data_IF_658761033796
#
_entry.id   IF_658761033796
#
_cell.length_a   1.000
_cell.length_b   1.000
_cell.length_c   1.000
_cell.angle_alpha   90.00
_cell.angle_beta   90.00
_cell.angle_gamma   90.00
#
_symmetry.space_group_name_H-M   'P 1'
#
loop_
_entity.id
_entity.type
_entity.pdbx_description
1 polymer ?
#
# COMPACT_ATOMS: atom_id res chain seq x y z
N UNK A 1 5.15 5.70 19.38
CA UNK A 1 4.59 4.61 20.38
C UNK A 1 3.10 4.34 19.61
N UNK A 2 1.98 3.31 20.25
CA UNK A 2 0.79 3.62 19.62
C UNK A 2 0.27 4.47 20.26
N UNK A 3 -0.56 5.31 19.67
CA UNK A 3 -1.66 6.64 20.32
C UNK A 3 -0.43 7.85 20.48
N UNK A 4 0.83 7.68 20.24
CA UNK A 4 1.04 9.21 19.57
C UNK A 4 0.79 9.89 18.36
N UNK A 5 1.12 10.98 18.26
CA UNK A 5 0.62 11.78 17.08
C UNK A 5 2.11 11.13 15.76
N UNK A 6 1.43 11.16 15.01
CA UNK A 6 2.22 11.20 13.53
C UNK A 6 2.70 12.65 13.33
N UNK A 7 3.94 12.39 12.92
CA UNK A 7 4.01 14.51 12.10
C UNK A 7 3.50 14.63 11.13
N UNK A 8 2.48 16.00 11.37
CA UNK A 8 1.64 15.93 10.56
C UNK A 8 2.05 16.56 9.50
N UNK A 9 3.26 16.35 8.85
CA UNK A 9 4.12 17.62 7.66
C UNK A 9 4.33 16.02 6.82
N UNK A 10 4.96 14.73 7.56
CA UNK A 10 5.09 13.63 6.93
C UNK A 10 3.94 12.84 6.41
N UNK A 11 2.50 13.42 7.56
CA UNK A 11 1.67 12.53 7.01
C UNK A 11 0.87 13.07 5.81
N UNK A 12 0.98 14.81 5.93
CA UNK A 12 0.16 14.92 4.75
C UNK A 12 1.44 15.14 3.07
N UNK A 13 2.37 15.00 3.40
CA UNK A 13 3.35 14.40 2.28
C UNK A 13 3.19 13.10 1.67
N UNK A 14 3.01 12.34 2.74
CA UNK A 14 2.46 11.02 2.66
C UNK A 14 1.29 11.09 1.77
N UNK A 15 0.43 11.53 1.99
CA UNK A 15 -0.97 11.90 1.63
C UNK A 15 -1.30 12.35 0.39
N UNK A 16 0.12 13.27 -0.19
CA UNK A 16 -0.02 13.72 -1.16
C UNK A 16 0.38 12.92 -2.58
N UNK A 17 1.29 12.11 -1.76
CA UNK A 17 1.85 11.57 -2.80
C UNK A 17 1.40 10.14 -3.22
N UNK A 18 0.25 9.75 -2.27
CA UNK A 18 -0.50 8.62 -2.51
C UNK A 18 -1.48 9.05 -3.30
N UNK A 19 -1.82 10.48 -3.41
CA UNK A 19 -3.13 10.83 -4.16
C UNK A 19 -2.74 11.30 -5.81
N UNK A 20 -0.92 10.86 -5.67
CA UNK A 20 -0.56 11.40 -7.00
C UNK A 20 -0.02 10.31 -7.78
N UNK A 21 0.07 9.02 -6.88
CA UNK A 21 1.16 7.71 -7.72
C UNK A 21 0.13 7.30 -8.67
N UNK A 22 0.78 6.10 -9.47
CA UNK A 22 0.29 5.33 -10.47
C UNK A 22 0.20 3.95 -9.89
N UNK A 23 1.00 3.81 -9.38
CA UNK A 23 1.17 2.52 -8.28
C UNK A 23 1.31 2.46 -7.09
N UNK A 24 0.54 1.99 -5.76
CA UNK A 24 1.12 1.79 -4.63
C UNK A 24 1.27 0.36 -4.43
N UNK A 25 2.03 -0.18 -3.62
CA UNK A 25 2.57 -1.35 -3.19
C UNK A 25 2.56 -1.82 -1.48
N UNK A 26 1.32 -1.96 -1.02
CA UNK A 26 1.26 -2.28 0.45
C UNK A 26 1.66 -3.75 1.07
N UNK A 27 3.24 -3.60 1.34
CA UNK A 27 3.48 -5.05 1.78
C UNK A 27 3.75 -5.41 3.31
N UNK A 28 3.70 -6.51 3.63
CA UNK A 28 3.47 -7.16 5.13
C UNK A 28 2.89 -6.06 6.09
N UNK A 29 1.63 -5.54 5.72
CA UNK A 29 0.81 -4.53 6.67
C UNK A 29 -0.70 -5.62 6.56
N UNK A 30 -1.12 -5.26 7.60
CA UNK A 30 -2.64 -5.86 7.70
C UNK A 30 -3.53 -4.62 7.27
N UNK A 31 -3.19 -3.30 7.13
CA UNK A 31 -3.91 -1.74 6.81
C UNK A 31 -4.78 -1.90 7.70
N UNK A 32 -4.78 -2.27 8.83
CA UNK A 32 -5.84 -1.88 10.08
C UNK A 32 -5.41 -0.76 10.92
N UNK A 33 -4.24 0.11 10.64
CA UNK A 33 -3.85 0.53 11.46
C UNK A 33 -3.72 2.40 10.55
N UNK A 34 -4.81 3.25 11.21
CA UNK A 34 -4.73 4.48 11.00
C UNK A 34 -3.90 5.30 11.56
N UNK A 35 -3.60 6.88 10.80
CA UNK A 35 -4.25 6.76 9.79
C UNK A 35 -3.25 6.06 8.35
N UNK A 36 -2.29 5.89 8.83
CA UNK A 36 -1.21 5.36 7.57
C UNK A 36 -1.91 4.07 6.96
N UNK A 37 -2.69 2.87 7.04
CA UNK A 37 -3.66 2.23 6.51
C UNK A 37 -4.50 3.25 5.18
N UNK A 38 -5.44 4.08 5.92
CA UNK A 38 -6.02 4.79 4.71
C UNK A 38 -5.12 5.06 2.87
N UNK A 39 -3.70 5.42 3.57
CA UNK A 39 -2.96 5.62 2.25
C UNK A 39 -2.90 4.75 1.05
N UNK A 40 -3.42 3.86 1.17
CA UNK A 40 -3.56 2.64 0.15
C UNK A 40 -5.19 2.91 -0.29
N UNK A 41 -6.27 3.21 0.32
CA UNK A 41 -7.83 3.58 0.16
C UNK A 41 -7.47 4.74 -0.64
N UNK A 42 -7.06 5.77 -0.01
CA UNK A 42 -6.67 6.94 -0.88
C UNK A 42 -6.09 6.84 -2.41
N UNK A 43 -5.19 6.16 -2.57
CA UNK A 43 -4.35 5.92 -3.61
C UNK A 43 -5.21 5.43 -4.78
N UNK A 44 -6.04 4.04 -4.09
CA UNK A 44 -6.72 3.09 -4.98
C UNK A 44 -7.79 4.36 -5.53
N UNK A 45 -8.12 5.03 -4.86
CA UNK A 45 -9.53 5.87 -5.27
C UNK A 45 -8.88 7.29 -6.16
N UNK A 46 -7.79 7.09 -6.30
CA UNK A 46 -7.06 8.36 -6.92
C UNK A 46 -6.91 7.94 -8.02
N UNK A 47 -7.02 6.36 -8.36
CA UNK A 47 -6.64 5.82 -9.73
C UNK A 47 -5.43 5.25 -9.97
N UNK A 48 -5.18 5.13 -8.73
CA UNK A 48 -3.50 4.36 -8.42
C UNK A 48 -3.53 2.49 -8.28
N UNK A 49 -2.98 2.05 -9.35
CA UNK A 49 -2.94 0.75 -9.24
C UNK A 49 -3.01 0.24 -7.93
N UNK A 50 -3.50 -0.41 -6.94
CA UNK A 50 -2.93 -1.05 -5.78
C UNK A 50 -2.83 -2.57 -5.75
N UNK A 51 -1.64 -2.47 -5.14
CA UNK A 51 -0.93 -3.86 -4.95
C UNK A 51 -0.89 -4.87 -3.73
N UNK A 52 -1.59 -5.13 -2.87
CA UNK A 52 -1.23 -5.78 -1.93
C UNK A 52 -0.69 -7.04 -1.58
N UNK A 53 0.38 -6.95 -0.46
CA UNK A 53 1.07 -8.43 -0.42
C UNK A 53 1.30 -8.64 0.87
N UNK A 54 0.62 -9.40 1.09
CA UNK A 54 0.18 -9.90 2.56
C UNK A 54 -0.86 -11.14 2.44
N UNK A 55 0.34 -11.98 3.60
CA UNK A 55 -0.36 -13.30 3.48
C UNK A 55 -1.60 -13.44 4.04
N UNK A 56 -1.95 -12.42 5.17
CA UNK A 56 -3.65 -12.19 5.96
C UNK A 56 -4.20 -11.33 4.77
N UNK A 57 -6.01 -12.03 4.92
CA UNK A 57 -6.49 -10.32 4.03
C UNK A 57 -6.57 -9.24 4.88
N UNK A 58 -6.50 -8.23 3.59
CA UNK A 58 -6.41 -6.29 4.83
C UNK A 58 -8.24 -6.06 4.27
N UNK A 59 -8.20 -4.71 4.83
CA UNK A 59 -9.71 -3.75 4.56
C UNK A 59 -9.81 -3.25 3.09
N UNK A 60 -8.70 -3.57 2.29
CA UNK A 60 -8.40 -3.14 1.14
C UNK A 60 -8.54 -3.95 0.13
N UNK A 61 -8.19 -5.21 0.57
CA UNK A 61 -8.75 -6.62 -0.57
C UNK A 61 -8.86 -5.87 -1.99
N UNK A 62 -10.32 -5.61 -1.51
CA UNK A 62 -11.47 -5.29 -2.57
C UNK A 62 -11.25 -3.92 -3.53
N UNK A 63 -10.51 -2.86 -2.96
CA UNK A 63 -10.15 -2.48 -3.91
C UNK A 63 -8.76 -2.67 -4.59
N UNK A 64 -8.09 -3.63 -4.51
CA UNK A 64 -6.30 -3.96 -4.62
C UNK A 64 -6.72 -4.58 -6.18
N UNK A 65 -5.77 -4.22 -7.09
CA UNK A 65 -6.03 -4.25 -8.37
C UNK A 65 -5.36 -6.18 -8.35
N UNK A 66 -4.12 -6.26 -7.30
CA UNK A 66 -3.60 -7.46 -7.47
C UNK A 66 -3.05 -7.78 -5.58
N UNK A 67 -3.65 -9.08 -5.39
CA UNK A 67 -3.39 -9.26 -4.01
C UNK A 67 -2.75 -10.79 -4.39
N UNK A 68 -1.14 -10.70 -3.40
CA UNK A 68 -0.36 -11.56 -3.16
C UNK A 68 -0.01 -12.13 -2.12
N UNK A 69 -0.25 -13.43 -2.17
CA UNK A 69 -0.47 -14.73 -0.73
C UNK A 69 0.98 -14.76 -0.50
N UNK A 70 2.01 -14.69 -1.64
CA UNK A 70 3.26 -15.50 -1.23
C UNK A 70 4.37 -14.82 -0.67
N UNK A 71 5.14 -15.57 0.22
CA UNK A 71 6.17 -14.70 1.00
C UNK A 71 6.67 -14.03 0.66
N UNK A 72 7.00 -12.58 1.10
CA UNK A 72 7.30 -11.80 1.02
C UNK A 72 8.78 -11.25 0.39
N UNK A 73 9.51 -12.37 0.39
CA UNK A 73 10.91 -12.32 -0.10
C UNK A 73 11.09 -13.33 -1.30
N UNK A 74 9.86 -13.93 -1.83
CA UNK A 74 9.85 -14.36 -2.88
C UNK A 74 8.64 -13.38 -3.83
N UNK A 75 7.86 -13.08 -3.09
CA UNK A 75 6.92 -11.99 -3.68
C UNK A 75 7.54 -10.99 -4.87
N UNK A 76 8.38 -10.27 -4.01
CA UNK A 76 8.70 -8.80 -4.15
C UNK A 76 9.60 -8.57 -5.04
N UNK A 77 10.97 -9.35 -5.07
CA UNK A 77 11.34 -9.50 -6.33
C UNK A 77 10.85 -10.09 -7.24
N UNK A 78 9.98 -10.92 -8.05
CA UNK A 78 8.89 -11.41 -8.73
C UNK A 78 8.00 -10.06 -9.56
N UNK A 79 7.87 -9.21 -8.25
CA UNK A 79 6.89 -8.12 -8.64
C UNK A 79 7.27 -6.83 -9.31
N UNK A 80 8.53 -6.77 -8.11
CA UNK A 80 8.97 -5.61 -9.26
C UNK A 80 10.08 -5.90 -10.87
N UNK A 81 10.72 -7.47 -10.52
CA UNK A 81 10.69 -7.42 -11.94
C UNK A 81 9.66 -7.28 -13.09
N UNK A 82 8.93 -7.19 -12.59
CA UNK A 82 7.41 -7.32 -13.49
C UNK A 82 7.60 -5.54 -14.15
N UNK A 83 7.31 -4.85 -12.97
CA UNK A 83 7.13 -3.20 -13.08
C UNK A 83 7.90 -2.59 -13.59
N UNK A 84 9.73 -3.18 -13.83
CA UNK A 84 10.50 -2.28 -14.55
C UNK A 84 10.82 -2.80 -15.59
N UNK A 85 9.44 -4.09 -16.61
CA UNK A 85 9.57 -4.16 -17.67
C UNK A 85 8.32 -3.76 -18.37
N UNK A 86 7.73 -3.05 -17.85
CA UNK A 86 7.10 -2.10 -18.34
C UNK A 86 7.37 -0.64 -18.88
#
# INVERSE_FOLDING_TARGET
MFGERLDPRVLADAMTIAKACEVFVAVGSTLQVQPAASLAGVAAEHGARLIVVNAEPTPYDELADEIVREPIGTALPRLLAGLAAG
#
